data_IF_479103475788
#
_entry.id   IF_479103475788
#
_cell.length_a   1.000
_cell.length_b   1.000
_cell.length_c   1.000
_cell.angle_alpha   90.00
_cell.angle_beta   90.00
_cell.angle_gamma   90.00
#
_symmetry.space_group_name_H-M   'P 1'
#
loop_
_entity.id
_entity.type
_entity.pdbx_description
1 polymer ?
#
# COMPACT_ATOMS: atom_id res chain seq x y z
N UNK A 1 -26.75 -5.74 -8.02
CA UNK A 1 -26.32 -4.80 -8.40
C UNK A 1 -25.60 -4.08 -7.17
N UNK A 2 -24.50 -3.97 -6.47
CA UNK A 2 -24.06 -3.26 -5.22
C UNK A 2 -24.12 -1.86 -5.19
N UNK A 3 -24.85 -1.03 -5.17
CA UNK A 3 -24.57 0.93 -4.90
C UNK A 3 -22.75 0.87 -4.83
N UNK A 4 -22.46 1.15 -5.73
CA UNK A 4 -20.87 1.86 -5.75
C UNK A 4 -21.07 3.25 -4.76
N UNK A 5 -20.69 2.98 -3.29
CA UNK A 5 -20.13 4.34 -2.72
C UNK A 5 -19.10 4.51 -3.09
N UNK A 6 -18.73 5.64 -3.01
CA UNK A 6 -16.99 6.29 -2.95
C UNK A 6 -17.05 6.25 -1.26
N UNK A 7 -15.35 6.50 -1.41
CA UNK A 7 -14.84 6.31 -0.05
C UNK A 7 -13.76 7.31 -0.20
N UNK A 8 -13.00 7.87 1.20
CA UNK A 8 -11.96 8.51 0.95
C UNK A 8 -11.02 8.01 2.36
N UNK A 9 -10.00 8.18 1.56
CA UNK A 9 -7.89 7.86 2.25
C UNK A 9 -7.46 9.01 1.92
N UNK A 10 -7.38 9.45 3.71
CA UNK A 10 -6.46 11.06 4.08
C UNK A 10 -5.21 10.63 4.80
N UNK A 11 -4.64 11.89 5.19
CA UNK A 11 -3.65 12.02 6.00
C UNK A 11 -4.66 12.36 7.74
N UNK A 12 -3.52 11.78 8.61
CA UNK A 12 -3.98 12.18 10.24
C UNK A 12 -4.43 13.66 10.23
N UNK A 13 -3.79 14.43 9.88
CA UNK A 13 -4.05 16.15 10.03
C UNK A 13 -5.16 16.54 9.15
N UNK A 14 -6.11 16.05 8.23
CA UNK A 14 -6.51 16.03 7.70
C UNK A 14 -6.33 16.68 6.36
N UNK A 15 -5.48 17.44 5.83
CA UNK A 15 -4.69 17.97 4.94
C UNK A 15 -5.06 17.80 3.41
N UNK A 16 -4.71 16.39 3.41
CA UNK A 16 -4.80 15.74 1.97
C UNK A 16 -5.75 14.49 2.22
N UNK A 17 -6.42 14.25 1.33
CA UNK A 17 -7.61 13.13 0.86
C UNK A 17 -7.36 12.79 -0.52
N UNK A 18 -7.92 11.73 -0.45
CA UNK A 18 -8.00 10.83 -2.11
C UNK A 18 -9.35 10.11 -2.15
N UNK A 19 -10.26 10.49 -3.04
CA UNK A 19 -11.48 9.83 -3.03
C UNK A 19 -11.92 9.27 -4.05
N UNK A 20 -11.96 8.13 -3.40
CA UNK A 20 -12.16 6.44 -4.96
C UNK A 20 -13.75 6.36 -5.06
N UNK A 21 -13.82 6.34 -6.43
CA UNK A 21 -15.26 5.64 -6.36
C UNK A 21 -16.45 4.14 -5.77
N UNK A 22 -15.14 3.30 -5.77
CA UNK A 22 -15.38 2.39 -4.41
C UNK A 22 -14.87 2.38 -3.64
N UNK A 23 -15.74 2.58 -2.55
CA UNK A 23 -15.10 2.02 -1.27
C UNK A 23 -14.69 1.09 -0.54
N UNK A 24 -14.71 0.14 -1.54
CA UNK A 24 -14.79 -1.74 -0.99
C UNK A 24 -13.13 -1.95 -1.32
N UNK A 25 -12.34 -2.51 -0.05
CA UNK A 25 -11.08 -3.01 -0.53
C UNK A 25 -11.32 -4.37 -0.77
N UNK A 26 -10.76 -4.35 -2.50
CA UNK A 26 -10.40 -5.46 -3.55
C UNK A 26 -9.46 -6.76 -3.15
N UNK A 27 -8.20 -6.61 -2.01
CA UNK A 27 -7.77 -7.32 -1.53
C UNK A 27 -7.22 -6.77 0.20
N UNK A 28 -6.91 -8.06 0.87
CA UNK A 28 -6.03 -7.63 2.06
C UNK A 28 -5.03 -8.77 2.86
N UNK A 29 -3.66 -8.60 2.77
CA UNK A 29 -2.45 -9.20 2.93
C UNK A 29 -1.92 -8.36 4.25
N UNK A 30 -1.11 -9.66 4.89
CA UNK A 30 -0.22 -8.97 5.68
C UNK A 30 1.32 -9.54 5.70
N UNK A 31 2.64 -8.52 5.88
CA UNK A 31 3.23 -8.41 5.02
C UNK A 31 4.56 -7.92 6.25
N UNK A 32 5.49 -9.34 5.91
CA UNK A 32 7.07 -9.13 6.11
C UNK A 32 8.18 -8.51 5.76
N UNK A 33 7.36 -7.81 4.59
CA UNK A 33 8.33 -7.07 3.34
C UNK A 33 9.37 -6.33 3.97
N UNK A 34 10.81 -6.01 4.50
CA UNK A 34 11.58 -5.16 4.36
C UNK A 34 11.18 -3.89 4.09
N UNK A 35 10.76 -3.62 2.69
CA UNK A 35 10.35 -2.10 1.84
C UNK A 35 9.18 -1.55 2.34
N UNK A 36 8.05 -2.61 3.13
CA UNK A 36 6.95 -2.31 3.36
C UNK A 36 7.01 -1.67 5.33
N UNK A 37 7.92 -2.20 5.94
CA UNK A 37 8.25 -2.00 7.39
C UNK A 37 9.06 -0.56 6.76
N UNK A 38 10.65 -0.73 6.32
CA UNK A 38 11.18 0.55 6.39
C UNK A 38 10.53 1.88 6.26
N UNK A 39 9.73 1.96 5.10
CA UNK A 39 8.87 3.13 4.20
C UNK A 39 7.52 3.54 5.72
N UNK A 40 7.51 2.85 6.39
CA UNK A 40 6.30 3.27 7.58
C UNK A 40 7.26 3.86 8.67
N UNK A 41 8.23 3.00 9.10
CA UNK A 41 9.12 3.19 9.93
C UNK A 41 9.73 4.85 9.56
N UNK A 42 10.26 4.87 8.39
CA UNK A 42 11.06 6.19 8.35
C UNK A 42 10.01 7.26 8.15
N UNK A 43 8.29 6.96 7.67
CA UNK A 43 7.20 8.21 8.11
C UNK A 43 7.69 8.40 9.88
N UNK A 44 7.46 7.31 10.59
CA UNK A 44 7.19 7.51 11.92
C UNK A 44 8.85 8.50 12.18
N UNK A 45 9.76 7.79 11.92
CA UNK A 45 11.13 8.75 12.24
C UNK A 45 10.71 10.65 11.88
N UNK A 46 9.86 10.64 10.91
CA UNK A 46 9.70 12.13 10.86
C UNK A 46 8.37 12.96 11.41
N UNK A 47 7.51 12.03 12.13
CA UNK A 47 6.55 12.68 13.12
C UNK A 47 5.57 11.77 12.76
N UNK A 48 5.33 10.75 12.09
CA UNK A 48 4.46 10.18 11.31
C UNK A 48 3.82 8.75 12.64
N UNK A 49 2.64 8.08 12.51
CA UNK A 49 2.76 7.11 13.50
C UNK A 49 3.91 6.26 13.20
N UNK A 50 4.18 4.90 14.33
CA UNK A 50 4.83 3.69 14.26
C UNK A 50 4.13 2.70 13.41
N UNK A 51 4.74 2.10 12.64
CA UNK A 51 4.38 0.97 12.41
C UNK A 51 3.89 -0.12 13.15
N UNK A 52 3.05 -1.36 12.99
CA UNK A 52 3.52 -2.35 13.18
C UNK A 52 4.23 -3.59 12.80
N UNK A 53 5.09 -4.11 13.77
CA UNK A 53 5.78 -5.15 13.07
C UNK A 53 5.30 -5.87 12.12
N UNK A 54 4.02 -6.35 11.72
CA UNK A 54 3.38 -6.99 10.32
C UNK A 54 2.69 -6.38 10.05
N UNK A 55 2.41 -5.50 9.14
CA UNK A 55 1.45 -4.27 9.00
C UNK A 55 0.08 -4.97 8.40
N UNK A 56 -1.02 -4.55 8.35
CA UNK A 56 -2.32 -4.93 7.50
C UNK A 56 -1.89 -3.99 6.09
N UNK A 57 -2.36 -4.21 4.92
CA UNK A 57 -2.22 -4.20 3.72
C UNK A 57 -3.47 -4.51 2.81
N UNK A 58 -3.80 -3.22 2.69
CA UNK A 58 -5.15 -3.12 2.06
C UNK A 58 -5.30 -2.44 0.48
N UNK A 59 -5.52 -3.23 -0.54
CA UNK A 59 -5.42 -2.94 -2.11
C UNK A 59 -6.83 -2.00 -2.12
N UNK A 60 -7.07 -0.64 -2.92
CA UNK A 60 -8.15 -0.03 -2.79
C UNK A 60 -8.06 -0.02 -4.37
N UNK A 61 -9.54 0.25 -5.27
CA UNK A 61 -9.45 0.74 -6.95
C UNK A 61 -8.81 1.98 -6.79
N UNK A 62 -8.12 1.96 -8.20
CA UNK A 62 -7.39 2.81 -8.29
C UNK A 62 -8.44 3.82 -9.29
N UNK A 63 -9.87 4.16 -9.22
CA UNK A 63 -10.53 4.90 -9.50
C UNK A 63 -11.07 6.22 -8.95
N UNK A 64 -9.70 7.13 -8.91
CA UNK A 64 -10.06 8.35 -8.12
C UNK A 64 -10.24 9.40 -8.87
N UNK A 65 -11.69 9.66 -8.23
CA UNK A 65 -12.72 11.04 -8.58
C UNK A 65 -12.29 12.16 -7.97
N UNK A 66 -11.37 12.32 -6.90
CA UNK A 66 -11.07 13.70 -6.24
C UNK A 66 -10.22 13.52 -5.51
N UNK A 67 -9.39 14.70 -5.46
CA UNK A 67 -7.79 14.85 -4.32
C UNK A 67 -8.32 16.58 -3.96
N UNK A 68 -7.76 16.39 -2.54
CA UNK A 68 -7.98 17.73 -2.02
C UNK A 68 -6.46 17.44 -1.06
N UNK A 69 -6.19 18.88 -1.21
CA UNK A 69 -4.45 19.23 -0.83
C UNK A 69 -3.52 18.80 -1.27
N UNK A 70 -3.30 18.14 -2.33
CA UNK A 70 -2.49 17.97 -3.51
C UNK A 70 -1.20 18.65 -2.80
N UNK A 71 -1.07 19.93 -2.83
CA UNK A 71 0.23 20.63 -2.47
C UNK A 71 0.75 20.62 -0.91
N UNK A 72 0.27 19.64 -0.62
CA UNK A 72 1.03 19.08 0.99
C UNK A 72 0.90 17.40 0.84
N UNK A 73 1.49 16.89 -0.38
CA UNK A 73 1.43 15.86 -0.87
C UNK A 73 3.04 15.77 -1.56
N UNK A 74 3.68 15.07 -1.33
CA UNK A 74 5.15 14.23 -1.90
C UNK A 74 4.90 12.92 -1.83
N UNK A 75 5.74 12.38 -3.32
CA UNK A 75 5.80 10.43 -3.93
C UNK A 75 7.42 10.62 -3.06
N UNK A 76 7.61 9.75 -2.48
CA UNK A 76 8.99 8.87 -2.17
C UNK A 76 9.08 7.40 -2.68
N UNK A 77 10.71 7.51 -3.34
CA UNK A 77 11.14 6.01 -3.20
C UNK A 77 12.19 5.71 -2.06
N UNK A 78 11.92 4.98 -1.54
CA UNK A 78 13.42 4.17 -0.67
C UNK A 78 14.87 4.44 -1.14
N UNK A 79 14.59 3.99 -2.45
CA UNK A 79 15.46 3.86 -3.30
C UNK A 79 15.38 3.97 -4.76
N UNK A 80 16.57 4.07 -5.67
CA UNK A 80 16.63 4.09 -7.05
C UNK A 80 15.91 3.24 -7.73
N UNK A 81 16.72 2.46 -7.61
CA UNK A 81 16.13 1.06 -8.08
C UNK A 81 14.65 0.57 -7.35
N UNK A 82 14.29 1.14 -6.60
CA UNK A 82 12.82 0.16 -5.76
C UNK A 82 11.88 0.41 -6.54
N UNK A 83 10.96 -0.35 -6.53
CA UNK A 83 9.49 -0.43 -7.10
C UNK A 83 8.35 0.40 -6.94
N UNK A 84 8.50 0.23 -5.44
CA UNK A 84 7.26 1.00 -4.76
C UNK A 84 7.60 2.45 -4.81
N UNK A 85 6.43 3.31 -4.59
CA UNK A 85 6.00 4.84 -4.80
C UNK A 85 5.32 5.15 -3.41
N UNK A 86 5.63 5.55 -2.41
CA UNK A 86 4.91 6.21 -1.29
C UNK A 86 4.43 7.27 -1.33
N UNK A 87 3.10 7.93 -1.27
CA UNK A 87 2.69 9.39 -1.31
C UNK A 87 2.94 9.49 0.15
N UNK A 88 3.28 10.27 0.76
CA UNK A 88 3.15 11.16 2.14
C UNK A 88 2.44 12.25 2.18
N UNK A 89 1.83 12.91 3.04
CA UNK A 89 1.48 13.92 3.71
C UNK A 89 2.70 14.98 4.50
N UNK A 90 3.06 15.73 3.36
CA UNK A 90 4.59 16.76 3.93
C UNK A 90 4.08 17.44 5.20
N UNK A 91 2.71 16.65 6.01
CA UNK A 91 2.29 18.20 7.07
C UNK A 91 2.81 17.06 8.27
N UNK A 92 2.35 15.76 8.10
CA UNK A 92 2.36 14.71 9.61
C UNK A 92 3.03 13.62 9.14
N UNK A 93 3.42 13.39 7.82
CA UNK A 93 4.24 12.14 7.20
C UNK A 93 3.12 10.98 7.79
N UNK A 94 2.07 11.18 7.23
CA UNK A 94 1.29 9.72 7.26
C UNK A 94 0.99 9.06 5.89
N UNK A 95 1.16 8.00 5.60
CA UNK A 95 1.59 7.09 4.72
C UNK A 95 0.01 7.29 4.07
N UNK A 96 0.06 7.97 2.97
CA UNK A 96 -1.75 7.58 2.91
C UNK A 96 -1.74 6.22 1.59
N UNK A 97 -0.64 6.47 0.70
CA UNK A 97 -0.83 5.30 -0.22
C UNK A 97 0.28 5.03 -0.74
N UNK A 98 0.56 3.78 -1.50
CA UNK A 98 1.80 3.29 -2.21
C UNK A 98 1.37 2.51 -3.61
N UNK A 99 1.53 2.95 -4.90
CA UNK A 99 2.24 2.28 -6.08
C UNK A 99 3.00 1.38 -5.91
N UNK A 100 3.06 0.22 -6.84
CA UNK A 100 4.36 -0.68 -7.26
C UNK A 100 3.86 -0.98 -9.11
N UNK A 101 5.00 -1.31 -9.69
CA UNK A 101 4.45 -1.51 -11.12
C UNK A 101 3.66 -3.13 -11.44
N UNK A 102 3.44 -3.67 -10.19
CA UNK A 102 2.64 -5.04 -10.39
C UNK A 102 1.34 -4.58 -10.31
N UNK A 103 0.59 -3.22 -9.75
CA UNK A 103 -0.33 -3.24 -9.53
C UNK A 103 -0.65 -2.92 -11.03
N UNK A 104 -0.63 -2.86 -12.20
CA UNK A 104 -1.24 -2.50 -13.52
C UNK A 104 -1.58 -1.01 -13.08
N UNK A 105 -1.58 0.10 -12.28
CA UNK A 105 -2.65 1.46 -12.13
C UNK A 105 -4.18 0.65 -11.67
N UNK A 106 -4.15 -0.42 -11.35
CA UNK A 106 -5.52 -1.03 -11.40
C UNK A 106 -6.33 -0.85 -9.76
N UNK A 107 -5.08 -0.86 -9.11
CA UNK A 107 -4.95 -0.71 -7.22
C UNK A 107 -4.06 0.01 -7.01
N UNK A 108 -4.17 0.63 -5.59
CA UNK A 108 -3.11 1.33 -4.89
C UNK A 108 -3.31 0.24 -3.54
N UNK A 109 -2.24 0.82 -2.76
CA UNK A 109 -2.15 -0.05 -1.17
C UNK A 109 -2.07 1.42 -0.77
N UNK A 110 -2.56 0.81 0.92
CA UNK A 110 -2.98 1.64 1.89
C UNK A 110 -2.64 0.65 3.06
N UNK A 111 -2.10 1.39 4.70
CA UNK A 111 -2.07 0.85 5.16
C UNK A 111 -3.00 1.83 6.42
N UNK A 112 -3.59 0.92 6.83
CA UNK A 112 -4.96 2.09 7.52
C UNK A 112 -4.61 2.68 8.73
N UNK A 113 -3.45 2.29 9.61
CA UNK A 113 -2.70 2.74 10.55
C UNK A 113 -2.29 3.84 10.65
N UNK A 114 -1.43 3.84 9.25
CA UNK A 114 -1.15 5.05 9.02
C UNK A 114 -1.67 6.39 8.60
N UNK A 115 -2.64 6.13 7.79
CA UNK A 115 -4.22 7.13 6.71
C UNK A 115 -5.21 6.84 7.66
N UNK A 116 -6.12 8.03 7.82
CA UNK A 116 -7.37 7.61 7.82
C UNK A 116 -8.33 7.21 7.03
N UNK A 117 -9.07 5.81 6.76
CA UNK A 117 -9.69 5.59 5.37
C UNK A 117 -10.91 5.16 5.75
N UNK A 118 -12.21 6.13 4.90
CA UNK A 118 -13.18 5.75 4.95
C UNK A 118 -13.91 4.87 4.11
N UNK A 119 -13.23 3.78 3.92
CA UNK A 119 -13.33 2.52 3.07
C UNK A 119 -14.31 1.37 3.59
N UNK A 120 -14.66 0.50 3.02
CA UNK A 120 -15.18 -1.29 4.19
C UNK A 120 -14.38 -1.70 3.39
N UNK A 121 -13.59 -2.20 4.50
CA UNK A 121 -12.00 -2.78 4.79
C UNK A 121 -12.45 -4.58 5.11
N UNK A 122 -13.70 -4.45 5.05
CA UNK A 122 -14.29 -6.08 5.68
C UNK A 122 -13.61 -6.96 4.79
N UNK A 123 -13.24 -7.05 3.84
CA UNK A 123 -12.62 -8.65 3.04
C UNK A 123 -11.10 -9.19 3.98
N UNK A 124 -11.56 -10.64 4.00
CA UNK A 124 -10.78 -11.39 4.53
C UNK A 124 -9.25 -10.87 4.20
N UNK A 125 -8.71 -11.46 4.95
CA UNK A 125 -7.41 -12.11 5.22
C UNK A 125 -6.83 -13.14 3.51
N UNK A 126 -6.48 -12.72 2.83
CA UNK A 126 -6.11 -13.53 2.10
C UNK A 126 -4.44 -14.31 1.80
N UNK A 127 -4.17 -13.61 2.83
CA UNK A 127 -2.16 -14.24 2.72
C UNK A 127 -1.64 -13.84 3.86
N UNK A 128 -0.12 -13.90 4.25
CA UNK A 128 0.85 -13.35 4.54
C UNK A 128 2.06 -13.52 3.59
N UNK A 129 2.39 -12.35 3.35
CA UNK A 129 3.62 -12.20 2.24
C UNK A 129 5.02 -12.04 2.94
N UNK A 130 5.78 -12.37 2.39
CA UNK A 130 7.61 -12.02 2.23
C UNK A 130 7.86 -12.12 3.98
N UNK A 131 7.73 -13.37 4.51
CA UNK A 131 8.60 -13.61 5.50
C UNK A 131 9.67 -14.01 5.79
N UNK A 132 10.45 -13.80 4.73
CA UNK A 132 11.66 -14.40 3.96
C UNK A 132 12.39 -12.93 5.04
N UNK A 133 11.44 -11.96 4.64
CA UNK A 133 12.26 -10.61 5.65
C UNK A 133 11.81 -10.08 6.96
N UNK A 134 11.10 -10.90 7.77
CA UNK A 134 10.39 -10.73 8.64
C UNK A 134 11.93 -10.85 9.85
N UNK A 135 12.31 -9.57 10.78
CA UNK A 135 12.90 -9.41 11.68
C UNK A 135 12.69 -10.65 12.75
N UNK A 136 14.44 -11.38 12.74
CA UNK A 136 14.23 -12.47 14.09
C UNK A 136 13.90 -11.83 15.40
N UNK A 137 14.03 -10.56 15.46
CA UNK A 137 13.30 -9.96 17.03
C UNK A 137 12.40 -9.13 17.20
N UNK A 138 11.67 -9.55 16.05
CA UNK A 138 10.03 -9.56 16.62
C UNK A 138 9.49 -10.80 16.52
N UNK A 139 8.37 -10.59 17.17
CA UNK A 139 7.39 -11.43 18.16
C UNK A 139 7.18 -12.34 17.14
N UNK A 140 6.43 -13.37 17.39
CA UNK A 140 6.29 -14.65 16.17
C UNK A 140 5.17 -14.52 15.40
N UNK A 141 5.11 -14.39 14.41
CA UNK A 141 3.53 -13.89 13.25
C UNK A 141 2.45 -14.54 13.82
N UNK A 142 1.36 -14.57 14.12
CA UNK A 142 0.15 -15.05 14.53
C UNK A 142 0.13 -15.90 13.32
N UNK A 143 -0.70 -17.24 14.05
CA UNK A 143 -0.84 -18.31 13.56
C UNK A 143 -2.52 -18.12 13.22
N UNK A 144 -2.25 -17.30 11.52
CA UNK A 144 -3.73 -17.45 10.70
C UNK A 144 -3.93 -18.54 9.90
N UNK A 145 -5.25 -18.58 9.99
CA UNK A 145 -5.85 -19.47 9.14
C UNK A 145 -5.54 -19.56 7.40
N UNK A 146 -4.31 -19.01 6.59
CA UNK A 146 -4.20 -18.15 5.56
C UNK A 146 -2.44 -19.20 4.92
N UNK A 147 -2.89 -18.99 3.59
CA UNK A 147 -1.56 -19.21 3.02
C UNK A 147 -0.43 -18.36 3.55
N UNK A 148 0.73 -18.75 4.18
CA UNK A 148 1.79 -18.15 3.92
C UNK A 148 2.88 -17.96 2.79
N UNK A 149 3.35 -16.91 2.51
CA UNK A 149 4.25 -17.02 1.44
C UNK A 149 5.70 -16.49 1.68
N UNK A 150 6.69 -17.02 1.91
CA UNK A 150 8.04 -16.86 2.24
C UNK A 150 8.99 -15.74 1.62
N UNK A 151 9.15 -15.86 0.01
CA UNK A 151 9.17 -15.22 -0.64
C UNK A 151 9.10 -15.89 -2.03
N UNK A 152 8.81 -14.43 -3.04
CA UNK A 152 8.78 -14.45 -4.36
C UNK A 152 9.64 -14.79 -5.10
N UNK A 153 11.38 -14.46 -4.42
CA UNK A 153 12.39 -15.28 -5.13
C UNK A 153 11.91 -16.74 -6.44
N UNK A 154 11.17 -17.66 -5.62
CA UNK A 154 11.06 -19.03 -6.19
C UNK A 154 9.80 -18.79 -6.52
N UNK A 155 9.54 -19.25 -7.95
CA UNK A 155 8.61 -19.22 -8.81
C UNK A 155 7.51 -19.91 -8.83
N UNK A 156 7.70 -20.70 -7.91
CA UNK A 156 6.74 -22.23 -7.27
C UNK A 156 5.95 -20.78 -6.42
N UNK A 157 6.37 -20.27 -5.23
CA UNK A 157 5.38 -19.37 -4.84
C UNK A 157 4.88 -18.30 -5.30
N UNK A 158 5.29 -17.58 -6.54
CA UNK A 158 4.69 -16.49 -7.05
C UNK A 158 3.33 -17.30 -7.75
N UNK A 159 3.51 -18.59 -8.83
CA UNK A 159 2.43 -19.27 -9.18
C UNK A 159 1.41 -19.47 -8.17
N UNK A 160 1.89 -20.18 -6.98
CA UNK A 160 0.73 -19.73 -6.00
C UNK A 160 0.39 -19.16 -5.56
N UNK A 161 0.88 -18.21 -6.02
CA UNK A 161 -0.03 -16.40 -5.06
C UNK A 161 -1.08 -16.34 -6.30
N UNK A 162 -0.32 -16.25 -7.56
CA UNK A 162 -1.66 -15.79 -8.50
C UNK A 162 -2.39 -16.94 -8.90
N UNK A 163 -2.40 -18.25 -8.28
CA UNK A 163 -3.29 -19.02 -8.34
C UNK A 163 -4.61 -19.02 -7.71
N UNK A 164 -4.38 -18.73 -6.35
CA UNK A 164 -5.37 -17.70 -5.22
C UNK A 164 -6.37 -16.28 -6.41
N UNK A 165 -7.46 -17.13 -7.13
CA UNK A 165 -8.26 -16.24 -7.18
C UNK A 165 -8.98 -14.66 -7.07
N UNK A 166 -8.93 -14.40 -5.56
CA UNK A 166 -8.52 -12.89 -5.46
C UNK A 166 -7.55 -12.38 -5.74
N UNK A 167 -6.49 -12.76 -5.31
CA UNK A 167 -5.11 -12.19 -6.20
C UNK A 167 -4.95 -12.25 -7.77
N UNK A 168 -5.30 -13.07 -8.60
CA UNK A 168 -5.27 -12.55 -9.81
C UNK A 168 -6.63 -12.05 -10.22
N UNK A 169 -7.44 -11.97 -9.45
CA UNK A 169 -8.46 -10.69 -10.08
C UNK A 169 -8.08 -9.77 -9.47
N UNK A 170 -7.51 -9.28 -8.41
CA UNK A 170 -6.86 -8.42 -7.75
C UNK A 170 -6.44 -7.51 -8.84
N UNK A 171 -4.88 -8.28 -9.20
CA UNK A 171 -3.91 -7.45 -10.24
C UNK A 171 -3.64 -7.99 -11.54
N UNK A 172 -5.05 -8.39 -12.00
CA UNK A 172 -4.83 -8.54 -13.81
C UNK A 172 -5.06 -7.24 -14.22
N UNK A 173 -4.43 -7.13 -15.37
CA UNK A 173 -4.89 -5.81 -16.04
C UNK A 173 -6.40 -5.32 -16.57
N UNK A 174 -6.57 -4.73 -16.04
CA UNK A 174 -7.79 -3.67 -16.13
C UNK A 174 -8.14 -3.90 -17.95
N UNK A 175 -9.53 -3.84 -17.77
CA UNK A 175 -10.40 -4.00 -19.19
C UNK A 175 -11.50 -3.27 -19.65
N UNK A 176 -11.64 -2.53 -18.13
CA UNK A 176 -12.76 -1.49 -18.05
C UNK A 176 -11.96 -0.14 -18.14
N UNK A 177 -12.68 0.99 -18.95
CA UNK A 177 -12.41 2.57 -17.98
C UNK A 177 -12.23 3.20 -16.88
N UNK A 178 -11.24 3.69 -16.65
CA UNK A 178 -11.09 4.34 -15.32
C UNK A 178 -12.05 5.26 -15.10
N UNK A 179 -12.07 5.32 -14.07
CA UNK A 179 -13.43 6.48 -13.20
C UNK A 179 -12.17 7.48 -12.92
N UNK A 180 -11.65 8.80 -13.31
CA UNK A 180 -11.27 9.79 -12.85
C UNK A 180 -9.75 9.34 -13.00
N UNK A 181 -8.86 9.52 -12.40
CA UNK A 181 -7.30 9.36 -12.52
C UNK A 181 -6.91 7.92 -11.79
N UNK A 182 -5.82 7.24 -11.71
CA UNK A 182 -5.25 6.55 -11.09
C UNK A 182 -4.20 7.09 -10.71
N UNK A 183 -3.63 6.16 -9.61
CA UNK A 183 -2.44 6.78 -8.65
C UNK A 183 -1.34 6.80 -8.65
N UNK A 184 -1.08 6.11 -10.40
CA UNK A 184 0.17 6.15 -11.05
C UNK A 184 0.05 7.80 -11.51
N UNK A 185 -0.87 8.26 -12.24
CA UNK A 185 -1.09 9.70 -13.03
C UNK A 185 -1.14 10.48 -11.61
N UNK A 186 -1.96 10.38 -10.16
CA UNK A 186 -1.44 11.26 -9.09
C UNK A 186 -0.04 11.33 -8.84
N UNK A 187 0.81 10.18 -9.08
CA UNK A 187 1.93 10.78 -8.18
C UNK A 187 3.02 11.33 -9.39
N UNK A 188 2.43 11.02 -10.56
CA UNK A 188 2.96 11.88 -11.86
C UNK A 188 2.58 13.16 -11.85
N UNK A 189 1.69 13.57 -11.40
CA UNK A 189 0.97 14.89 -11.70
C UNK A 189 1.81 15.69 -10.22
N UNK A 190 2.71 15.09 -8.99
CA UNK A 190 3.20 15.54 -8.29
C UNK A 190 4.65 16.09 -8.37
N UNK A 191 5.13 15.66 -9.77
CA UNK A 191 6.67 15.68 -10.14
C UNK A 191 7.55 14.52 -9.67
N UNK A 192 9.03 14.64 -9.93
CA UNK A 192 9.50 13.16 -9.77
C UNK A 192 9.53 12.95 -8.30
N UNK A 193 9.54 11.81 -8.30
CA UNK A 193 9.13 11.22 -6.73
C UNK A 193 11.03 11.05 -6.02
N UNK A 194 10.68 11.68 -4.54
CA UNK A 194 11.83 12.29 -4.09
C UNK A 194 12.59 10.90 -3.62
N UNK A 195 13.93 10.68 -4.02
CA UNK A 195 14.79 9.31 -3.79
C UNK A 195 15.42 9.77 -2.24
N UNK A 196 14.88 8.81 -1.18
CA UNK A 196 15.61 8.70 0.30
C UNK A 196 16.79 8.22 0.25
N UNK A 197 17.50 7.10 -0.51
CA UNK A 197 18.50 6.19 -0.75
C UNK A 197 19.04 5.78 0.56
N UNK A 198 17.76 4.95 1.63
CA UNK A 198 17.63 4.01 2.36
C UNK A 198 18.44 3.33 2.16
N UNK A 199 19.76 3.00 3.24
CA UNK A 199 20.15 1.45 3.53
C UNK A 199 19.55 0.44 3.39
N UNK A 200 19.20 -0.51 2.38
CA UNK A 200 18.69 -1.60 2.52
C UNK A 200 18.54 -2.38 3.94
N UNK A 201 17.62 -2.84 4.33
CA UNK A 201 17.11 -3.52 5.56
C UNK A 201 17.25 -2.74 6.85
N UNK A 202 17.92 -1.53 6.56
CA UNK A 202 18.15 -0.86 8.10
C UNK A 202 16.78 -0.29 8.80
N UNK A 203 16.66 -0.58 9.91
CA UNK A 203 15.62 0.35 10.81
C UNK A 203 15.32 1.37 11.04
N UNK A 204 14.52 2.59 11.34
CA UNK A 204 14.10 3.41 11.40
C UNK A 204 13.13 3.73 12.83
N UNK A 205 13.73 3.36 14.19
CA UNK A 205 13.15 3.82 14.72
C UNK A 205 12.91 4.87 15.63
#
# INVERSE_FOLDING_TARGET
MSDLHSGTIGCKCGKCEITVADNRAAQYFRCGCEDCRQGAEWGASKGGVKSDQLPHLYYISADIISIKGKEFMSAYKLREDGRSTRLYCDQCWSLIAVDHPAYHSNVFLIFPKHCIADCNLSVPLTAILFMKDYPNDYQSPPEDDVPLFYSFEYEQEKKRFFSLPTVSNTFRQRTAPLKGINFTALIDSLGTPKILDLEKGKRYL
#
